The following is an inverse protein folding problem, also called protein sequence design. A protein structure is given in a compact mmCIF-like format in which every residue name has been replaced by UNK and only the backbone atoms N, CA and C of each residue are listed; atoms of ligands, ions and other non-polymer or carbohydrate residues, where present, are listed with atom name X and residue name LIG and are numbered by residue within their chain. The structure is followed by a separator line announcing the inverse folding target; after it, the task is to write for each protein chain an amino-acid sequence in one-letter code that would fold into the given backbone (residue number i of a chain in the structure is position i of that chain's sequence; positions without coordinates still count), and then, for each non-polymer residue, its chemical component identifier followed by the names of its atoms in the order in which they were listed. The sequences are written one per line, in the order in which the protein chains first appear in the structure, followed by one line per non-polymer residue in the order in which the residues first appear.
data_IF_450702038748
#
_entry.id   IF_450702038748
#
_cell.length_a   1.000
_cell.length_b   1.000
_cell.length_c   1.000
_cell.angle_alpha   90.00
_cell.angle_beta   90.00
_cell.angle_gamma   90.00
#
_symmetry.space_group_name_H-M   'P 1'
#
loop_
_entity.id
_entity.type
_entity.pdbx_description
1 polymer ?
#
# COMPACT_ATOMS: atom_id res chain seq x y z
N UNK A 1 6.04 -31.73 -3.70
CA UNK A 1 6.50 -30.28 -4.72
C UNK A 1 6.56 -29.84 -3.32
N UNK A 2 7.52 -28.64 -3.39
CA UNK A 2 7.76 -27.73 -2.02
C UNK A 2 7.34 -26.59 -2.82
N UNK A 3 6.34 -25.58 -2.05
CA UNK A 3 6.21 -24.55 -2.00
C UNK A 3 7.40 -23.14 -2.44
N UNK A 4 6.81 -22.59 -3.73
CA UNK A 4 7.73 -21.95 -4.30
C UNK A 4 7.57 -20.54 -3.18
N UNK A 5 8.65 -20.19 -2.74
CA UNK A 5 8.46 -19.31 -1.51
C UNK A 5 7.63 -18.20 -1.98
N UNK A 6 6.84 -17.44 -0.98
CA UNK A 6 5.64 -16.54 -1.58
C UNK A 6 6.57 -15.12 -1.77
N UNK A 7 6.28 -14.66 -2.94
CA UNK A 7 6.66 -13.89 -3.09
C UNK A 7 6.38 -12.13 -2.44
N UNK A 8 7.52 -11.82 -1.89
CA UNK A 8 6.36 -10.27 -1.01
C UNK A 8 7.49 -8.69 -1.82
N UNK A 9 7.03 -8.02 -1.89
CA UNK A 9 6.91 -6.52 -2.22
C UNK A 9 7.04 -5.18 -0.38
N UNK A 10 7.83 -4.65 -0.27
CA UNK A 10 7.53 -3.74 0.31
C UNK A 10 7.70 -2.66 -0.45
N UNK A 11 6.67 -1.68 -0.61
CA UNK A 11 6.38 0.05 -1.45
C UNK A 11 6.63 0.64 -0.39
N UNK A 12 7.56 2.01 -0.88
CA UNK A 12 7.43 3.30 0.28
C UNK A 12 6.62 4.49 0.20
N UNK A 13 5.97 4.80 0.04
CA UNK A 13 5.36 5.96 -0.11
C UNK A 13 4.73 7.67 0.75
N UNK A 14 5.96 7.62 0.97
CA UNK A 14 6.34 8.44 2.32
C UNK A 14 5.68 9.77 2.49
N UNK A 15 5.83 10.46 1.10
CA UNK A 15 5.65 11.90 0.57
C UNK A 15 3.97 12.22 0.52
N UNK A 16 2.85 11.55 0.69
CA UNK A 16 1.49 11.14 1.11
C UNK A 16 0.97 9.89 0.80
N UNK A 17 -0.25 9.36 1.66
CA UNK A 17 -1.08 8.04 1.34
C UNK A 17 -1.38 7.67 0.21
N UNK A 18 -0.90 6.36 -0.23
CA UNK A 18 -2.13 6.11 -1.54
C UNK A 18 -3.34 5.76 -1.39
N UNK A 19 -3.77 6.25 0.03
CA UNK A 19 -5.19 6.53 0.51
C UNK A 19 -5.88 8.48 0.46
N UNK A 20 -5.22 8.52 -0.08
CA UNK A 20 -5.11 10.21 0.17
C UNK A 20 -6.35 10.73 -0.92
N UNK A 21 -7.55 10.88 -0.81
CA UNK A 21 -8.44 11.69 -2.02
C UNK A 21 -7.36 12.35 -3.43
N UNK A 22 -7.50 11.48 -4.54
CA UNK A 22 -7.18 12.31 -5.53
C UNK A 22 -7.32 13.41 -5.59
N UNK A 23 -6.74 14.48 -6.45
CA UNK A 23 -7.04 15.66 -6.92
C UNK A 23 -7.25 16.55 -5.90
N UNK A 24 -6.93 16.24 -4.35
CA UNK A 24 -6.73 17.25 -2.78
C UNK A 24 -5.71 17.45 -2.37
N UNK A 25 -5.52 17.91 -1.82
CA UNK A 25 -3.75 18.57 -0.93
C UNK A 25 -2.98 18.01 -1.94
N UNK A 26 -2.04 16.98 -1.58
CA UNK A 26 -0.63 16.42 -1.96
C UNK A 26 -1.00 14.96 -2.66
N UNK A 27 -2.70 14.98 -2.71
CA UNK A 27 -3.42 13.88 -3.18
C UNK A 27 -3.55 13.58 -4.73
N UNK A 28 -2.45 12.66 -5.91
CA UNK A 28 -2.47 12.76 -7.47
C UNK A 28 -2.51 11.66 -7.84
N UNK A 29 -1.71 11.74 -8.99
CA UNK A 29 -1.70 10.48 -9.95
C UNK A 29 -0.73 9.78 -9.55
N UNK A 30 0.26 9.73 -8.61
CA UNK A 30 1.14 9.09 -8.08
C UNK A 30 0.53 7.86 -7.34
N UNK A 31 -0.27 8.64 -5.89
CA UNK A 31 -0.97 7.95 -5.20
C UNK A 31 -1.78 7.27 -5.73
N UNK A 32 -2.31 7.29 -6.99
CA UNK A 32 -3.23 6.27 -7.61
C UNK A 32 -2.65 5.06 -8.14
N UNK A 33 -1.55 5.44 -8.82
CA UNK A 33 -0.47 5.13 -9.16
C UNK A 33 0.10 3.61 -8.17
N UNK A 34 0.67 3.89 -6.97
CA UNK A 34 1.13 3.40 -6.39
C UNK A 34 -0.10 2.25 -5.52
N UNK A 35 -1.47 2.46 -5.27
CA UNK A 35 -2.45 1.90 -5.38
C UNK A 35 -3.04 0.70 -5.93
N UNK A 36 -2.98 1.20 -7.16
CA UNK A 36 -3.47 0.24 -8.29
C UNK A 36 -2.36 -0.87 -8.19
N UNK A 37 -1.14 -0.72 -8.90
CA UNK A 37 0.18 -1.15 -9.07
C UNK A 37 0.22 -2.46 -7.73
N UNK A 38 -0.07 -2.12 -6.55
CA UNK A 38 0.05 -3.02 -5.66
C UNK A 38 -0.59 -3.89 -5.42
N UNK A 39 -2.31 -3.14 -5.54
CA UNK A 39 -3.11 -4.25 -5.86
C UNK A 39 -3.26 -4.97 -6.60
N UNK A 40 -2.77 -4.63 -7.92
CA UNK A 40 -2.23 -5.61 -9.30
C UNK A 40 -1.55 -6.84 -8.89
N UNK A 41 -0.23 -6.64 -8.29
CA UNK A 41 0.77 -7.32 -7.68
C UNK A 41 0.11 -8.51 -6.23
N UNK A 42 -0.54 -7.73 -5.66
CA UNK A 42 -1.52 -8.59 -4.74
C UNK A 42 -2.55 -9.79 -5.17
N UNK A 43 -3.01 -9.39 -6.50
CA UNK A 43 -4.34 -9.74 -6.66
C UNK A 43 -3.81 -11.35 -8.12
N UNK A 44 -2.40 -11.04 -8.36
CA UNK A 44 -1.44 -11.89 -8.64
C UNK A 44 -0.78 -12.80 -8.10
N UNK A 45 -1.11 -13.14 -6.38
CA UNK A 45 -0.64 -13.68 -5.52
C UNK A 45 0.83 -12.98 -4.60
N UNK A 46 1.54 -11.81 -4.89
CA UNK A 46 2.22 -10.84 -4.30
C UNK A 46 2.10 -11.11 -2.82
N UNK A 47 2.62 -10.93 -1.76
CA UNK A 47 2.50 -10.63 -0.60
C UNK A 47 2.85 -8.92 -0.33
N UNK A 48 2.13 -8.04 -0.77
CA UNK A 48 2.23 -6.99 -0.28
C UNK A 48 2.26 -6.02 0.49
N UNK A 49 3.41 -4.87 0.81
CA UNK A 49 3.41 -4.06 1.97
C UNK A 49 3.49 -2.59 1.61
N UNK A 50 2.58 -1.67 1.82
CA UNK A 50 2.75 -0.82 1.48
C UNK A 50 3.17 0.27 2.78
N UNK A 51 3.99 0.79 2.85
CA UNK A 51 4.34 2.04 4.18
C UNK A 51 4.40 3.18 3.64
N UNK A 52 3.45 4.35 4.47
CA UNK A 52 3.31 5.60 4.57
C UNK A 52 3.50 6.24 5.52
N UNK A 53 3.88 7.26 5.65
CA UNK A 53 4.22 8.63 7.09
C UNK A 53 2.70 8.69 7.79
N UNK A 54 2.24 8.00 8.90
CA UNK A 54 1.64 8.77 9.94
C UNK A 54 1.69 10.22 9.74
N UNK A 55 0.43 10.79 9.84
CA UNK A 55 0.19 12.48 9.47
C UNK A 55 -0.52 12.64 10.61
N UNK A 56 -1.55 11.83 11.50
CA UNK A 56 -2.09 12.65 12.42
C UNK A 56 -2.28 11.68 14.25
N UNK A 57 -2.63 11.84 14.94
CA UNK A 57 -2.40 10.92 16.13
C UNK A 57 -3.78 9.94 15.76
N UNK A 58 -4.33 8.29 16.15
CA UNK A 58 -4.93 7.65 16.21
C UNK A 58 -5.49 7.29 14.75
N UNK A 59 -4.36 7.10 13.63
CA UNK A 59 -4.75 6.61 12.62
C UNK A 59 -4.38 5.15 12.84
N UNK A 60 -4.99 4.21 11.99
CA UNK A 60 -4.67 2.50 12.50
C UNK A 60 -3.19 2.08 11.81
N UNK A 61 -2.29 1.52 12.96
CA UNK A 61 -1.35 1.26 12.17
C UNK A 61 -0.82 0.19 11.19
N UNK A 62 -2.13 -0.27 10.82
CA UNK A 62 -2.44 -1.39 9.04
C UNK A 62 -3.54 -1.06 8.84
N UNK A 63 -3.80 -0.83 7.58
CA UNK A 63 -5.05 -1.04 6.71
C UNK A 63 -4.57 -2.26 6.00
N UNK A 64 -5.95 -3.26 5.96
CA UNK A 64 -6.18 -4.47 5.13
C UNK A 64 -6.54 -3.22 3.83
N UNK A 65 -6.15 -3.43 2.73
CA UNK A 65 -6.08 -2.97 1.59
C UNK A 65 -7.47 -4.21 0.58
N UNK A 66 -6.58 -5.03 0.64
CA UNK A 66 -7.50 -6.50 0.07
C UNK A 66 -6.91 -7.55 0.45
N UNK A 67 -7.02 -8.91 0.17
CA UNK A 67 -5.90 -9.92 0.16
C UNK A 67 -4.76 -9.64 -0.12
N UNK A 68 -4.10 -9.91 0.60
CA UNK A 68 -2.19 -10.18 -0.12
C UNK A 68 -1.91 -8.61 -0.25
N UNK A 69 -2.86 -7.40 0.34
CA UNK A 69 -2.31 -6.01 0.13
C UNK A 69 -2.74 -5.09 1.47
N UNK A 70 -1.98 -5.06 2.55
CA UNK A 70 -1.80 -4.00 3.55
C UNK A 70 -0.91 -2.65 3.03
N UNK A 71 -1.07 -1.75 4.00
CA UNK A 71 -0.62 -0.80 4.24
C UNK A 71 -0.35 -0.61 5.40
N UNK A 72 0.98 0.03 6.39
CA UNK A 72 1.35 0.55 7.00
C UNK A 72 1.60 1.59 7.35
N UNK A 73 1.29 2.37 8.70
CA UNK A 73 1.52 3.88 8.82
C UNK A 73 2.65 3.80 9.61
N UNK A 74 3.94 4.37 9.41
CA UNK A 74 5.02 4.39 9.95
C UNK A 74 5.35 5.54 10.67
#
# INVERSE_FOLDING_TARGET
MAATPAQRVAVLSLHTSPLAQPGVGDGGGMNVYVRELTSSLARLGVECTTYTRAWKPGLPEVVDIEPNHRLVHV
#
